data_IF_107503267320
#
_entry.id   IF_107503267320
#
_cell.length_a   1.000
_cell.length_b   1.000
_cell.length_c   1.000
_cell.angle_alpha   90.00
_cell.angle_beta   90.00
_cell.angle_gamma   90.00
#
_symmetry.space_group_name_H-M   'P 1'
#
loop_
_entity.id
_entity.type
_entity.pdbx_description
1 polymer ?
#
# COMPACT_ATOMS: atom_id res chain seq x y z
N UNK A 1 -38.49 -36.36 6.65
CA UNK A 1 -37.45 -36.63 7.09
C UNK A 1 -36.27 -35.18 6.97
N UNK A 2 -35.73 -34.95 7.81
CA UNK A 2 -34.65 -33.35 7.41
C UNK A 2 -35.20 -32.26 7.58
N UNK A 3 -35.27 -31.91 8.96
CA UNK A 3 -35.18 -30.72 9.33
C UNK A 3 -34.18 -30.01 9.67
N UNK A 4 -33.32 -28.79 9.20
CA UNK A 4 -32.76 -28.28 9.71
C UNK A 4 -32.25 -26.26 10.08
N UNK A 5 -32.84 -25.68 10.70
CA UNK A 5 -32.99 -24.45 10.74
C UNK A 5 -31.11 -23.75 10.74
N UNK A 6 -31.35 -22.56 10.48
CA UNK A 6 -30.54 -22.01 10.10
C UNK A 6 -29.76 -21.45 11.64
N UNK A 7 -29.03 -22.01 12.88
CA UNK A 7 -28.58 -21.27 14.07
C UNK A 7 -27.87 -20.05 13.50
N UNK A 8 -27.99 -19.07 14.79
CA UNK A 8 -26.96 -18.14 13.97
C UNK A 8 -25.92 -18.75 14.75
N UNK A 9 -24.60 -18.35 14.05
CA UNK A 9 -23.39 -18.07 14.57
C UNK A 9 -22.92 -16.94 15.46
N UNK A 10 -22.26 -16.94 16.76
CA UNK A 10 -21.98 -15.84 17.69
C UNK A 10 -20.95 -15.61 17.19
N UNK A 11 -20.61 -14.18 16.93
CA UNK A 11 -19.59 -13.32 17.13
C UNK A 11 -18.18 -13.71 16.39
N UNK A 12 -17.57 -12.77 15.26
CA UNK A 12 -16.39 -12.92 14.86
C UNK A 12 -15.49 -13.18 15.45
N UNK A 13 -14.77 -13.80 15.84
CA UNK A 13 -13.09 -13.65 17.04
C UNK A 13 -12.39 -13.55 16.19
N UNK A 14 -11.82 -12.52 16.08
CA UNK A 14 -10.29 -12.43 15.26
C UNK A 14 -9.06 -13.20 15.95
N UNK A 15 -9.10 -14.98 15.21
CA UNK A 15 -7.61 -14.89 15.32
C UNK A 15 -6.64 -14.83 14.50
N UNK A 16 -5.82 -13.40 15.49
CA UNK A 16 -4.33 -13.63 14.90
C UNK A 16 -3.63 -14.90 14.49
N UNK A 17 -3.05 -15.29 13.45
CA UNK A 17 -2.76 -16.81 13.79
C UNK A 17 -0.90 -16.55 13.59
N UNK A 18 -0.09 -16.11 14.10
CA UNK A 18 0.88 -15.97 14.50
C UNK A 18 1.67 -17.75 13.68
N UNK A 19 1.83 -17.67 12.66
CA UNK A 19 2.61 -18.95 12.30
C UNK A 19 4.20 -18.72 12.84
N UNK A 20 4.40 -19.18 13.66
CA UNK A 20 5.56 -19.11 14.33
C UNK A 20 6.30 -20.65 14.21
N UNK A 21 7.51 -20.89 13.12
CA UNK A 21 8.13 -22.43 13.24
C UNK A 21 8.03 -22.80 14.59
N UNK A 22 7.63 -24.00 14.85
CA UNK A 22 7.81 -24.69 16.31
C UNK A 22 9.38 -24.28 16.63
N UNK A 23 9.36 -23.74 17.84
CA UNK A 23 10.43 -24.24 18.56
C UNK A 23 10.46 -24.79 19.87
N UNK A 24 11.14 -26.01 20.54
CA UNK A 24 10.11 -26.60 21.46
C UNK A 24 11.69 -26.34 22.57
N UNK A 25 12.05 -25.21 23.25
CA UNK A 25 12.91 -24.81 24.32
C UNK A 25 12.80 -23.98 24.99
N UNK A 26 13.16 -23.62 26.19
CA UNK A 26 13.29 -22.45 27.28
C UNK A 26 12.28 -22.02 28.92
N UNK A 27 12.26 -22.55 29.50
CA UNK A 27 11.77 -22.08 30.51
C UNK A 27 11.67 -20.52 31.24
N UNK A 28 10.42 -20.05 31.73
CA UNK A 28 10.78 -19.31 32.70
C UNK A 28 11.81 -18.83 33.35
N UNK A 29 11.72 -17.11 33.64
CA UNK A 29 12.09 -16.37 34.69
C UNK A 29 11.62 -15.39 34.89
N UNK A 30 10.70 -15.21 36.42
CA UNK A 30 10.15 -14.04 36.64
C UNK A 30 11.38 -12.55 37.16
N UNK A 31 11.11 -11.50 37.54
CA UNK A 31 11.90 -10.36 38.15
C UNK A 31 11.40 -9.43 38.31
N UNK A 32 10.74 -8.64 38.91
CA UNK A 32 10.68 -7.63 39.73
C UNK A 32 12.24 -6.69 39.83
N UNK A 33 11.94 -5.59 39.47
CA UNK A 33 12.12 -4.03 40.30
C UNK A 33 12.97 -3.08 40.24
N UNK A 34 12.21 -1.85 40.99
CA UNK A 34 12.44 -0.92 41.14
C UNK A 34 12.81 0.21 40.09
N UNK A 35 12.08 0.94 39.98
CA UNK A 35 12.12 3.06 40.44
C UNK A 35 13.63 3.85 40.91
N UNK A 36 13.47 4.76 39.64
CA UNK A 36 14.54 5.44 39.59
C UNK A 36 14.23 6.59 39.31
N UNK A 37 14.20 8.09 39.87
CA UNK A 37 13.67 9.48 39.79
C UNK A 37 15.11 10.01 39.73
N UNK A 38 14.77 10.60 38.68
CA UNK A 38 15.71 12.27 38.41
C UNK A 38 14.83 13.22 37.57
N UNK A 39 14.80 14.28 38.10
CA UNK A 39 14.66 15.50 37.21
C UNK A 39 14.79 16.98 38.34
N UNK A 40 15.11 18.29 38.42
CA UNK A 40 15.28 18.77 36.88
C UNK A 40 16.29 19.65 36.55
N UNK A 41 16.95 19.78 35.02
CA UNK A 41 17.99 20.49 34.92
C UNK A 41 17.09 21.79 34.06
N UNK A 42 17.22 23.30 34.98
CA UNK A 42 16.76 24.25 34.52
C UNK A 42 17.38 24.99 33.30
N UNK A 43 16.84 25.08 32.18
CA UNK A 43 17.06 26.11 31.13
C UNK A 43 16.17 27.23 31.11
N UNK A 44 16.07 28.43 31.03
CA UNK A 44 16.15 29.43 30.61
C UNK A 44 14.39 30.36 29.65
N UNK A 45 13.28 30.57 30.41
CA UNK A 45 12.48 31.03 29.79
C UNK A 45 12.70 32.47 29.09
N UNK A 46 12.85 32.54 27.55
CA UNK A 46 12.86 33.46 27.54
C UNK A 46 11.26 33.44 26.47
N UNK A 47 10.53 34.41 26.72
CA UNK A 47 9.32 34.31 26.44
C UNK A 47 9.18 35.35 25.11
N UNK A 48 8.84 34.71 24.41
CA UNK A 48 8.09 36.04 23.14
C UNK A 48 6.81 35.51 22.64
N UNK A 49 6.60 36.93 23.10
CA UNK A 49 5.26 37.65 23.28
C UNK A 49 4.91 37.99 21.46
N UNK A 50 4.69 36.79 20.62
CA UNK A 50 4.04 37.17 18.87
C UNK A 50 2.85 37.28 18.75
N UNK A 51 2.17 37.95 18.07
CA UNK A 51 1.00 38.91 17.96
C UNK A 51 -0.11 37.40 17.49
N UNK A 52 -0.88 37.57 17.91
CA UNK A 52 -2.27 36.55 17.57
C UNK A 52 -3.06 36.91 16.42
N UNK A 53 -2.44 37.17 15.34
CA UNK A 53 -3.03 37.25 13.89
C UNK A 53 -1.80 37.01 12.85
N UNK A 54 -1.56 35.68 12.30
CA UNK A 54 -1.40 34.66 11.34
C UNK A 54 -1.36 33.84 11.39
N UNK A 55 -1.98 32.87 11.75
CA UNK A 55 -1.73 31.38 11.34
C UNK A 55 -1.19 31.16 10.07
N UNK A 56 -0.24 30.57 9.92
CA UNK A 56 0.06 30.20 8.46
C UNK A 56 -0.67 29.50 8.25
N UNK A 57 -1.60 29.92 6.74
CA UNK A 57 -2.86 28.92 6.05
C UNK A 57 -2.04 27.94 5.27
N UNK A 58 -2.13 26.97 6.09
CA UNK A 58 -1.58 25.58 5.51
C UNK A 58 -1.59 25.66 4.13
N UNK A 59 -0.99 25.46 2.99
CA UNK A 59 -0.98 25.54 1.49
C UNK A 59 -1.88 24.26 1.20
N UNK A 60 -2.72 23.83 0.31
CA UNK A 60 -3.45 22.99 0.03
C UNK A 60 -2.47 21.82 -0.33
N UNK A 61 -2.65 21.01 -0.37
CA UNK A 61 -2.00 19.72 -0.72
C UNK A 61 -2.13 19.15 -2.23
N UNK A 62 -0.97 19.65 -3.47
CA UNK A 62 -0.95 19.40 -4.57
C UNK A 62 -0.30 17.98 -4.54
N UNK A 63 0.52 17.67 -4.09
CA UNK A 63 1.48 16.34 -4.28
C UNK A 63 0.72 15.26 -3.62
N UNK A 64 -0.01 14.61 -4.63
CA UNK A 64 -0.99 13.35 -4.33
C UNK A 64 0.01 12.21 -4.12
N UNK A 65 -0.01 11.69 -3.11
CA UNK A 65 0.85 10.19 -2.69
C UNK A 65 -0.22 9.35 -3.09
N UNK A 66 0.23 8.37 -4.42
CA UNK A 66 0.29 7.13 -4.75
C UNK A 66 0.66 6.10 -4.07
N UNK A 67 1.49 6.40 -3.27
CA UNK A 67 2.07 5.64 -2.32
C UNK A 67 2.31 6.30 -1.10
N UNK A 68 1.49 6.01 -0.04
CA UNK A 68 1.27 6.99 1.42
C UNK A 68 2.71 7.28 2.11
N UNK A 69 2.73 8.13 2.91
CA UNK A 69 3.93 8.50 3.81
C UNK A 69 4.07 7.62 5.02
N UNK A 70 3.01 7.02 5.33
CA UNK A 70 2.91 6.26 6.39
C UNK A 70 3.42 4.83 6.16
N UNK A 71 3.11 4.44 4.87
CA UNK A 71 3.52 3.03 4.73
C UNK A 71 5.56 3.24 3.71
N UNK A 72 5.34 4.18 3.31
CA UNK A 72 6.85 4.90 2.63
C UNK A 72 7.85 4.69 4.01
N UNK A 73 7.77 4.97 5.33
CA UNK A 73 8.31 5.09 6.41
C UNK A 73 8.80 3.99 6.97
N UNK A 74 7.96 2.42 6.80
CA UNK A 74 8.88 1.68 7.57
C UNK A 74 9.82 0.80 6.26
N UNK A 75 10.02 1.78 5.67
CA UNK A 75 10.91 1.45 4.46
C UNK A 75 12.70 2.67 4.61
N UNK A 76 12.59 3.30 5.84
CA UNK A 76 13.41 4.34 5.89
C UNK A 76 14.48 3.46 7.06
N UNK A 77 15.74 3.53 6.52
CA UNK A 77 16.54 3.70 7.91
C UNK A 77 17.48 4.72 8.09
N UNK A 78 17.03 5.12 9.43
CA UNK A 78 16.54 6.76 10.31
C UNK A 78 15.35 7.66 9.24
N UNK A 79 15.27 8.97 8.80
CA UNK A 79 14.66 9.39 8.18
C UNK A 79 14.79 9.24 6.43
N UNK A 80 15.40 8.49 5.55
CA UNK A 80 15.63 8.31 3.91
C UNK A 80 15.53 6.41 3.60
N UNK A 81 14.95 6.62 2.36
CA UNK A 81 14.84 5.03 1.94
C UNK A 81 15.91 5.67 0.58
N UNK A 82 16.33 4.37 -0.11
CA UNK A 82 16.56 4.14 -1.25
C UNK A 82 15.75 3.90 -2.51
N UNK A 83 15.53 5.16 -3.44
CA UNK A 83 14.72 5.25 -4.78
C UNK A 83 15.62 4.91 -5.99
N UNK A 84 15.46 3.68 -6.63
CA UNK A 84 15.37 3.58 -7.93
C UNK A 84 14.89 3.70 -8.90
N UNK A 85 14.97 4.41 -9.76
CA UNK A 85 14.23 4.50 -10.93
C UNK A 85 14.19 4.37 -12.01
N UNK A 86 13.39 3.23 -12.54
CA UNK A 86 13.10 2.83 -14.08
C UNK A 86 14.47 3.46 -15.06
N UNK A 87 15.27 3.22 -15.57
CA UNK A 87 16.31 3.43 -16.48
C UNK A 87 15.65 3.82 -18.00
N UNK A 88 16.17 4.63 -18.74
CA UNK A 88 15.74 4.67 -20.01
C UNK A 88 16.52 3.53 -20.99
N UNK A 89 16.52 3.40 -21.86
CA UNK A 89 17.33 2.56 -22.92
C UNK A 89 18.24 3.46 -22.81
N UNK A 90 19.54 2.75 -22.89
CA UNK A 90 20.75 2.77 -22.71
C UNK A 90 21.60 3.94 -21.58
N UNK A 91 20.67 4.05 -20.61
CA UNK A 91 21.03 4.68 -19.27
C UNK A 91 20.99 3.24 -18.15
N UNK A 92 22.04 4.04 -17.39
CA UNK A 92 22.21 3.08 -16.15
C UNK A 92 21.03 3.58 -14.85
N UNK A 93 20.73 3.18 -14.21
CA UNK A 93 19.69 2.82 -12.91
C UNK A 93 19.86 4.22 -12.55
N UNK A 94 19.05 5.21 -11.84
CA UNK A 94 19.24 6.11 -11.08
C UNK A 94 18.72 5.33 -9.60
N UNK A 95 19.55 5.88 -8.73
CA UNK A 95 19.33 5.82 -7.69
C UNK A 95 20.05 6.69 -6.70
N UNK A 96 18.72 7.14 -6.07
CA UNK A 96 18.64 8.31 -4.67
C UNK A 96 18.56 7.97 -3.37
N UNK A 97 19.12 8.19 -1.91
CA UNK A 97 18.12 8.34 -0.57
C UNK A 97 17.82 9.70 -1.03
N UNK A 98 16.60 9.07 -0.22
CA UNK A 98 15.34 10.10 -0.28
C UNK A 98 14.70 10.03 0.96
N UNK A 99 13.90 10.82 1.24
CA UNK A 99 12.69 11.01 2.15
C UNK A 99 11.18 10.36 1.74
N UNK A 100 10.35 9.72 2.50
CA UNK A 100 9.08 9.33 1.96
C UNK A 100 8.17 10.23 1.20
N UNK A 101 8.69 11.54 1.41
CA UNK A 101 7.55 12.92 0.75
C UNK A 101 8.13 12.95 -0.85
N UNK A 102 9.63 12.52 -0.52
CA UNK A 102 10.10 12.70 -2.19
C UNK A 102 9.99 11.68 -2.80
N UNK A 103 9.28 10.48 -2.91
CA UNK A 103 8.55 9.19 -3.60
C UNK A 103 7.57 8.88 -3.95
N UNK A 104 6.51 8.47 -4.71
CA UNK A 104 5.55 8.10 -4.95
C UNK A 104 4.04 8.84 -4.41
N UNK A 105 4.61 10.01 -5.24
CA UNK A 105 3.66 10.96 -5.71
C UNK A 105 3.34 11.20 -7.31
N UNK A 106 2.44 12.39 -7.64
CA UNK A 106 2.85 13.28 -8.66
C UNK A 106 2.01 14.35 -8.31
N UNK A 107 2.14 15.49 -8.70
CA UNK A 107 1.29 16.98 -8.21
C UNK A 107 0.09 16.52 -9.35
N UNK A 108 -1.32 16.85 -8.24
CA UNK A 108 -2.49 16.80 -9.09
C UNK A 108 -3.34 15.83 -9.91
N UNK A 109 -2.19 14.77 -9.60
CA UNK A 109 -2.59 13.18 -10.01
C UNK A 109 -4.28 12.64 -9.98
N UNK A 110 -4.94 13.49 -9.01
CA UNK A 110 -6.52 13.29 -8.80
C UNK A 110 -6.78 14.77 -8.51
N UNK A 111 -6.52 15.46 -9.06
CA UNK A 111 -6.93 16.52 -9.08
C UNK A 111 -8.84 17.11 -9.86
N UNK A 112 -9.45 17.52 -9.21
CA UNK A 112 -10.95 17.91 -10.44
C UNK A 112 -10.97 18.83 -10.84
N UNK A 113 -10.87 18.89 -12.17
CA UNK A 113 -11.00 20.06 -13.05
C UNK A 113 -12.74 20.93 -13.00
N UNK A 114 -13.49 20.37 -11.94
CA UNK A 114 -15.09 20.90 -11.57
C UNK A 114 -14.65 21.58 -10.07
N UNK A 115 -13.74 21.67 -9.73
CA UNK A 115 -13.27 22.50 -8.18
C UNK A 115 -13.75 23.49 -7.98
N UNK A 116 -14.29 24.22 -7.51
CA UNK A 116 -14.99 25.69 -6.93
C UNK A 116 -13.87 26.56 -6.10
N UNK A 117 -12.87 25.99 -5.57
CA UNK A 117 -11.79 26.17 -5.26
C UNK A 117 -10.87 25.30 -5.07
N UNK A 118 -9.54 25.71 -5.06
CA UNK A 118 -8.16 24.49 -5.13
C UNK A 118 -8.45 23.24 -3.88
N UNK A 119 -9.38 23.72 -2.53
CA UNK A 119 -9.44 22.55 -1.87
C UNK A 119 -10.43 21.64 -1.87
N UNK A 120 -11.51 22.02 -3.38
CA UNK A 120 -12.00 21.33 -3.45
C UNK A 120 -11.92 20.87 -4.59
N UNK A 121 -10.44 20.95 -6.00
CA UNK A 121 -10.01 20.31 -6.90
C UNK A 121 -9.25 19.17 -5.70
N UNK A 122 -8.92 19.22 -4.90
CA UNK A 122 -7.83 18.73 -3.99
C UNK A 122 -8.46 17.23 -3.05
N UNK A 123 -10.27 17.40 -3.47
CA UNK A 123 -11.14 16.80 -2.37
C UNK A 123 -11.02 15.41 -2.70
N UNK A 124 -10.26 14.53 -3.51
CA UNK A 124 -10.19 13.50 -3.59
C UNK A 124 -8.98 12.74 -2.49
N UNK A 125 -7.47 13.71 -2.60
CA UNK A 125 -6.38 13.42 -1.93
C UNK A 125 -6.95 13.86 0.01
N UNK A 126 -7.92 15.05 0.18
CA UNK A 126 -7.64 15.59 0.94
C UNK A 126 -9.27 15.08 2.19
N UNK A 127 -10.49 14.03 1.40
CA UNK A 127 -11.32 13.57 2.13
C UNK A 127 -11.50 12.24 1.73
N UNK A 128 -10.80 11.72 0.88
CA UNK A 128 -10.63 10.02 0.76
C UNK A 128 -9.71 9.51 1.14
N UNK A 129 -8.33 9.75 0.54
CA UNK A 129 -7.07 9.24 0.44
C UNK A 129 -6.81 9.03 1.81
N UNK A 130 -6.39 10.35 2.37
CA UNK A 130 -6.27 10.76 3.89
C UNK A 130 -6.62 9.80 5.31
N UNK A 131 -8.16 9.95 4.87
CA UNK A 131 -9.24 9.07 5.84
C UNK A 131 -8.55 8.01 5.74
N UNK A 132 -8.27 6.93 4.57
CA UNK A 132 -7.97 5.56 4.31
C UNK A 132 -6.62 5.41 4.75
N UNK A 133 -5.72 6.25 4.28
CA UNK A 133 -4.54 5.88 4.63
C UNK A 133 -4.14 6.11 6.42
N UNK A 134 -5.07 7.36 7.17
CA UNK A 134 -5.10 7.07 8.48
C UNK A 134 -5.39 6.08 9.19
N UNK A 135 -6.73 5.41 8.81
CA UNK A 135 -6.80 4.33 9.12
C UNK A 135 -6.27 2.89 8.98
N UNK A 136 -5.82 2.65 8.07
CA UNK A 136 -4.95 1.81 7.30
C UNK A 136 -3.18 2.09 8.32
N UNK A 137 -3.03 2.78 8.20
CA UNK A 137 -2.05 3.01 9.19
C UNK A 137 -2.02 2.37 11.05
N UNK A 138 -3.73 3.02 11.37
CA UNK A 138 -4.01 2.06 12.54
C UNK A 138 -4.28 0.95 12.82
N UNK A 139 -4.77 0.18 11.69
CA UNK A 139 -5.28 -1.30 11.48
C UNK A 139 -3.61 -1.92 10.97
N UNK A 140 -2.37 -1.21 10.56
CA UNK A 140 -1.26 -2.13 10.23
C UNK A 140 -0.59 -2.08 11.45
N UNK A 141 -0.60 -0.85 12.70
CA UNK A 141 0.13 -1.16 13.64
C UNK A 141 -0.13 -1.86 14.46
N UNK A 142 -1.77 -2.19 14.62
CA UNK A 142 -2.18 -3.45 15.49
C UNK A 142 -1.75 -4.76 15.05
N UNK A 143 -1.65 -4.89 13.80
CA UNK A 143 -0.94 -5.92 12.79
C UNK A 143 0.34 -6.49 13.00
N UNK A 144 0.97 -5.10 13.58
CA UNK A 144 2.76 -5.74 13.67
C UNK A 144 2.66 -5.87 15.36
N UNK A 145 1.87 -5.07 16.06
CA UNK A 145 2.14 -5.54 17.68
C UNK A 145 1.40 -6.96 17.72
N UNK A 146 0.61 -7.70 16.66
CA UNK A 146 0.26 -8.46 17.19
C UNK A 146 -1.88 -8.79 17.37
N UNK A 147 -1.78 -7.63 17.79
CA UNK A 147 -3.30 -7.13 18.66
C UNK A 147 -4.71 -7.71 17.33
N UNK A 148 -5.72 -7.82 17.89
CA UNK A 148 -7.28 -8.14 17.47
C UNK A 148 -7.51 -6.83 17.27
N UNK A 149 -7.74 -6.77 15.71
CA UNK A 149 -8.64 -5.20 14.76
C UNK A 149 -9.89 -5.24 15.48
N UNK A 150 -10.37 -4.38 15.07
CA UNK A 150 -12.12 -4.22 15.04
C UNK A 150 -12.41 -4.14 13.53
N UNK A 151 -13.50 -4.11 13.42
CA UNK A 151 -14.32 -3.88 12.36
C UNK A 151 -13.97 -2.81 11.13
N UNK A 152 -13.52 -2.04 12.10
CA UNK A 152 -13.40 -0.82 11.11
C UNK A 152 -11.95 -0.74 11.11
N UNK A 153 -11.03 -1.52 11.51
CA UNK A 153 -9.41 -1.77 10.94
C UNK A 153 -9.64 -2.56 9.59
N UNK A 154 -10.69 -3.62 9.90
CA UNK A 154 -10.47 -4.17 8.76
C UNK A 154 -10.70 -3.76 7.33
N UNK A 155 -12.29 -2.99 7.74
CA UNK A 155 -12.58 -2.05 6.11
C UNK A 155 -11.28 -1.31 6.25
N UNK A 156 -10.34 -0.46 6.83
CA UNK A 156 -9.59 0.21 6.85
C UNK A 156 -8.48 -0.21 5.80
N UNK A 157 -8.20 -1.56 6.49
CA UNK A 157 -7.14 -2.22 5.61
C UNK A 157 -7.23 -2.56 4.47
N UNK A 158 -8.48 -3.02 4.21
CA UNK A 158 -8.81 -3.67 2.90
C UNK A 158 -9.11 -2.53 1.93
N UNK A 159 -9.23 -1.50 2.59
CA UNK A 159 -9.72 -0.01 1.35
C UNK A 159 -8.50 0.65 1.18
N UNK A 160 -7.91 0.45 2.15
CA UNK A 160 -5.60 0.79 1.46
C UNK A 160 -4.94 -0.16 0.69
N UNK A 161 -5.66 -1.76 0.76
CA UNK A 161 -5.32 -2.45 -0.19
C UNK A 161 -5.45 -2.24 -1.55
N UNK A 162 -7.22 -2.32 -1.75
CA UNK A 162 -7.45 -1.71 -3.01
C UNK A 162 -7.46 -0.55 -3.44
N UNK A 163 -6.50 0.65 -2.86
CA UNK A 163 -6.40 1.81 -3.00
C UNK A 163 -5.09 1.61 -3.58
N UNK A 164 -4.40 0.77 -2.93
CA UNK A 164 -2.45 0.59 -3.81
C UNK A 164 -2.81 -0.23 -4.92
N UNK A 165 -4.18 -0.93 -5.01
CA UNK A 165 -4.56 -1.45 -6.78
C UNK A 165 -5.08 -0.36 -7.76
N UNK A 166 -5.18 0.20 -7.30
CA UNK A 166 -5.83 1.30 -8.69
C UNK A 166 -5.22 3.18 -8.22
N UNK A 167 -4.64 3.15 -7.39
CA UNK A 167 -4.18 4.98 -7.31
C UNK A 167 -2.99 4.99 -8.29
N UNK A 168 -2.04 4.09 -8.44
CA UNK A 168 -0.57 4.44 -9.03
C UNK A 168 -0.93 5.22 -10.41
N UNK A 169 0.04 6.01 -11.27
CA UNK A 169 0.00 6.89 -12.30
C UNK A 169 -0.18 6.11 -13.52
N UNK A 170 0.70 4.51 -13.75
CA UNK A 170 0.00 3.68 -14.86
C UNK A 170 -1.22 3.09 -14.86
N UNK A 171 -2.11 2.80 -13.68
CA UNK A 171 -3.50 2.17 -13.80
C UNK A 171 -4.33 3.16 -14.11
N UNK A 172 -4.25 4.76 -13.21
CA UNK A 172 -4.93 6.03 -14.14
C UNK A 172 -4.82 6.22 -14.79
N UNK A 173 -3.37 6.30 -15.92
CA UNK A 173 -3.47 6.31 -17.45
C UNK A 173 -4.26 4.99 -17.96
N UNK A 174 -3.98 4.05 -17.73
CA UNK A 174 -4.40 3.03 -18.20
C UNK A 174 -6.00 2.89 -18.01
N UNK A 175 -6.92 3.24 -17.25
CA UNK A 175 -8.10 3.51 -17.21
C UNK A 175 -8.35 5.04 -17.93
N UNK A 176 -7.83 5.89 -18.09
CA UNK A 176 -8.48 6.68 -18.48
C UNK A 176 -7.93 6.44 -20.05
N UNK A 177 -7.06 6.11 -20.98
CA UNK A 177 -7.11 5.48 -21.74
C UNK A 177 -8.04 5.04 -22.33
N UNK A 178 -8.52 3.63 -21.46
CA UNK A 178 -9.62 2.70 -21.59
C UNK A 178 -11.16 3.54 -21.91
N UNK A 179 -11.20 4.42 -20.80
CA UNK A 179 -12.67 5.05 -21.30
C UNK A 179 -12.37 6.21 -22.12
N UNK A 180 -11.16 6.80 -22.88
CA UNK A 180 -11.10 7.92 -24.22
C UNK A 180 -11.38 6.74 -25.01
N UNK A 181 -10.92 5.39 -25.45
CA UNK A 181 -11.21 4.43 -26.49
C UNK A 181 -12.82 4.47 -26.48
N UNK A 182 -13.38 3.69 -25.54
CA UNK A 182 -14.95 3.80 -25.58
C UNK A 182 -15.36 4.85 -26.21
N UNK A 183 -15.16 5.95 -25.44
CA UNK A 183 -16.05 7.10 -26.00
C UNK A 183 -15.65 7.64 -27.18
N UNK A 184 -14.57 7.36 -28.26
CA UNK A 184 -14.57 7.04 -29.87
C UNK A 184 -15.70 7.12 -30.38
N UNK A 185 -16.67 6.11 -29.85
CA UNK A 185 -17.84 5.83 -30.63
C UNK A 185 -19.19 6.65 -30.42
N UNK A 186 -18.83 7.70 -29.06
CA UNK A 186 -19.98 8.66 -29.15
C UNK A 186 -19.93 9.69 -29.69
N UNK A 187 -21.41 9.83 -30.22
CA UNK A 187 -21.31 11.74 -31.19
C UNK A 187 -20.66 12.78 -30.54
N UNK A 188 -20.07 13.47 -31.30
CA UNK A 188 -19.41 14.64 -30.49
C UNK A 188 -18.27 14.65 -29.72
N UNK A 189 -17.76 13.29 -29.21
CA UNK A 189 -17.11 12.78 -28.30
C UNK A 189 -15.60 13.87 -29.46
N UNK A 190 -14.49 14.36 -28.93
CA UNK A 190 -13.13 14.62 -29.53
C UNK A 190 -12.18 14.24 -28.42
N UNK A 191 -11.46 13.21 -28.43
CA UNK A 191 -10.17 12.93 -27.87
C UNK A 191 -9.44 13.94 -27.68
N UNK A 192 -9.36 14.89 -28.90
CA UNK A 192 -8.32 16.26 -28.23
C UNK A 192 -8.95 17.43 -27.88
N UNK A 193 -9.99 17.31 -27.41
CA UNK A 193 -10.55 18.37 -26.84
C UNK A 193 -10.27 18.34 -25.14
N UNK A 194 -9.76 19.63 -24.81
CA UNK A 194 -9.14 19.54 -23.25
C UNK A 194 -9.87 19.34 -22.30
N UNK A 195 -11.30 20.08 -22.60
CA UNK A 195 -12.54 20.11 -21.90
C UNK A 195 -12.74 18.63 -21.84
N UNK A 196 -12.76 17.77 -22.75
CA UNK A 196 -13.46 16.56 -22.64
C UNK A 196 -12.28 15.08 -22.21
N UNK A 197 -11.15 15.72 -22.34
CA UNK A 197 -9.65 15.13 -21.67
C UNK A 197 -9.84 15.20 -19.98
N UNK A 198 -10.54 16.74 -19.48
CA UNK A 198 -10.48 16.68 -18.04
C UNK A 198 -11.81 16.19 -17.37
N UNK A 199 -13.36 16.16 -18.10
CA UNK A 199 -14.13 15.50 -17.90
C UNK A 199 -13.50 14.05 -17.87
N UNK A 200 -12.77 13.06 -18.67
CA UNK A 200 -12.49 11.66 -18.32
C UNK A 200 -12.06 11.64 -17.19
N UNK A 201 -10.94 12.57 -17.29
CA UNK A 201 -10.03 12.50 -15.56
C UNK A 201 -10.73 12.41 -14.47
N UNK A 202 -12.12 13.21 -14.83
CA UNK A 202 -12.88 13.29 -13.13
C UNK A 202 -13.61 11.99 -13.38
N UNK A 203 -14.16 11.80 -14.12
CA UNK A 203 -14.83 10.49 -14.37
C UNK A 203 -14.44 8.97 -13.60
N UNK A 204 -13.04 8.90 -14.42
CA UNK A 204 -11.85 8.49 -13.51
C UNK A 204 -11.60 8.91 -11.88
N UNK A 205 -11.52 9.74 -11.64
CA UNK A 205 -11.06 10.08 -10.31
C UNK A 205 -12.48 9.53 -9.39
N UNK A 206 -14.01 9.27 -10.03
CA UNK A 206 -15.06 8.94 -8.78
C UNK A 206 -14.91 7.55 -9.38
N UNK A 207 -14.62 6.73 -10.32
CA UNK A 207 -14.58 5.21 -10.70
C UNK A 207 -13.70 4.96 -9.65
N UNK A 208 -12.12 5.51 -9.31
CA UNK A 208 -11.72 4.91 -8.26
C UNK A 208 -12.14 5.17 -7.09
N UNK A 209 -12.86 6.09 -6.41
CA UNK A 209 -13.65 5.88 -4.90
C UNK A 209 -14.23 4.67 -5.15
N UNK A 210 -15.24 4.31 -6.21
CA UNK A 210 -16.14 3.95 -6.22
C UNK A 210 -15.33 2.21 -6.32
N UNK A 211 -14.56 2.12 -6.88
CA UNK A 211 -13.56 0.56 -6.86
C UNK A 211 -12.99 0.03 -5.43
N UNK A 212 -12.53 1.55 -4.77
CA UNK A 212 -11.75 1.10 -2.99
C UNK A 212 -13.28 1.39 -2.58
N UNK A 213 -14.00 1.91 -2.37
CA UNK A 213 -15.60 1.68 -1.63
C UNK A 213 -16.38 0.35 -1.67
N UNK A 214 -15.99 -0.12 -3.22
CA UNK A 214 -17.19 -1.24 -3.19
C UNK A 214 -17.64 -2.14 -2.42
N UNK A 215 -18.86 -1.77 -2.70
CA UNK A 215 -19.89 -2.19 -1.70
C UNK A 215 -19.96 -4.29 -1.60
N UNK A 216 -19.25 -4.75 -3.16
CA UNK A 216 -18.85 -6.15 -3.14
C UNK A 216 -17.53 -6.70 -3.08
N UNK A 217 -16.45 -5.77 -2.96
CA UNK A 217 -15.24 -5.83 -3.18
C UNK A 217 -14.75 -6.11 -1.60
N UNK A 218 -15.17 -4.78 -1.17
CA UNK A 218 -14.66 -4.56 0.51
C UNK A 218 -15.07 -5.52 1.44
N UNK A 219 -16.17 -6.04 1.51
CA UNK A 219 -16.94 -7.28 2.16
C UNK A 219 -16.14 -8.26 2.02
N UNK A 220 -16.04 -8.85 0.45
CA UNK A 220 -15.31 -10.22 0.26
C UNK A 220 -14.12 -9.69 0.26
N UNK A 221 -12.82 -8.96 0.53
CA UNK A 221 -11.57 -9.46 0.69
C UNK A 221 -11.77 -9.62 2.12
N UNK A 222 -12.83 -8.54 3.05
CA UNK A 222 -12.74 -8.56 4.60
C UNK A 222 -12.68 -9.94 4.96
N UNK A 223 -13.50 -10.52 4.21
CA UNK A 223 -13.99 -12.21 4.43
C UNK A 223 -11.91 -12.81 4.61
N UNK A 224 -11.57 -13.05 3.72
CA UNK A 224 -10.02 -13.43 3.77
C UNK A 224 -9.36 -13.17 5.49
N UNK A 225 -8.63 -14.41 5.70
CA UNK A 225 -7.86 -13.72 7.39
C UNK A 225 -6.50 -13.23 6.82
N UNK A 226 -6.25 -12.70 7.61
CA UNK A 226 -4.77 -11.43 7.43
C UNK A 226 -3.65 -12.31 8.19
N UNK A 227 -3.03 -12.71 7.50
CA UNK A 227 -1.43 -13.28 8.16
C UNK A 227 -0.01 -12.08 7.77
N UNK A 228 0.88 -12.42 8.93
CA UNK A 228 1.78 -11.52 9.29
C UNK A 228 3.10 -12.52 9.03
N UNK A 229 4.33 -12.42 7.95
CA UNK A 229 5.13 -13.35 7.84
C UNK A 229 6.43 -12.37 7.96
N UNK A 230 6.61 -13.04 8.93
CA UNK A 230 8.21 -12.42 9.28
C UNK A 230 9.22 -12.70 8.52
N UNK A 231 9.91 -12.15 7.63
CA UNK A 231 11.13 -12.84 6.84
C UNK A 231 12.48 -12.60 7.49
N UNK A 232 13.00 -13.48 7.92
CA UNK A 232 14.04 -13.26 8.69
C UNK A 232 15.48 -13.58 7.17
N UNK A 233 15.86 -12.78 6.31
CA UNK A 233 16.33 -12.97 5.65
C UNK A 233 17.54 -12.37 5.24
N UNK A 234 18.96 -12.70 4.90
CA UNK A 234 19.83 -11.55 4.80
C UNK A 234 19.56 -10.70 3.80
N UNK A 235 19.03 -10.77 2.79
CA UNK A 235 18.37 -10.10 1.81
C UNK A 235 17.15 -9.09 2.78
N UNK A 236 16.67 -7.88 2.60
CA UNK A 236 16.08 -6.95 2.67
C UNK A 236 14.41 -7.27 1.64
N UNK A 237 13.38 -7.52 1.69
CA UNK A 237 12.35 -7.22 0.90
C UNK A 237 12.58 -5.94 0.39
N UNK A 238 11.53 -5.37 -0.65
CA UNK A 238 11.81 -4.51 -1.62
C UNK A 238 10.07 -3.73 -1.54
N UNK A 239 10.05 -2.77 -2.20
CA UNK A 239 8.65 -2.16 -2.44
C UNK A 239 8.29 -1.55 -3.90
N UNK A 240 7.44 -1.28 -4.39
CA UNK A 240 7.71 -0.45 -5.93
C UNK A 240 5.99 0.52 -6.05
N UNK A 241 6.40 0.98 -7.47
CA UNK A 241 5.10 2.01 -7.44
C UNK A 241 3.39 1.34 -7.41
N UNK A 242 3.79 -0.11 -7.97
CA UNK A 242 2.38 -1.08 -7.26
C UNK A 242 2.66 -2.22 -6.85
N UNK A 243 3.40 -1.93 -4.98
CA UNK A 243 3.54 -3.10 -4.27
C UNK A 243 2.40 -4.08 -4.00
N UNK A 244 1.09 -4.19 -4.47
CA UNK A 244 0.35 -5.06 -4.03
C UNK A 244 0.28 -6.12 -5.16
N UNK A 245 0.87 -7.63 -4.76
CA UNK A 245 0.50 -8.59 -5.57
C UNK A 245 -0.47 -9.15 -4.97
N UNK A 246 -1.34 -9.59 -6.23
CA UNK A 246 -2.32 -10.58 -6.23
C UNK A 246 -2.67 -11.86 -7.21
N UNK A 247 -3.50 -12.76 -6.57
CA UNK A 247 -3.60 -14.22 -7.61
C UNK A 247 -4.46 -13.63 -8.91
N UNK A 248 -4.41 -14.64 -9.45
CA UNK A 248 -5.04 -14.96 -10.69
C UNK A 248 -6.82 -14.88 -10.53
N UNK A 249 -7.80 -13.80 -10.36
CA UNK A 249 -9.24 -14.23 -10.17
C UNK A 249 -9.03 -14.32 -8.74
N UNK A 250 -9.28 -13.51 -7.71
CA UNK A 250 -9.81 -12.78 -6.33
C UNK A 250 -11.03 -13.97 -5.97
N UNK A 251 -12.16 -14.48 -6.71
CA UNK A 251 -13.17 -14.98 -6.06
C UNK A 251 -12.23 -16.34 -5.84
N UNK A 252 -11.44 -16.92 -6.42
CA UNK A 252 -10.79 -18.30 -5.96
C UNK A 252 -10.87 -18.48 -4.95
N UNK A 253 -11.46 -19.91 -4.62
CA UNK A 253 -10.96 -20.26 -3.34
C UNK A 253 -9.15 -20.13 -2.78
N UNK A 254 -8.09 -19.94 -3.36
CA UNK A 254 -6.92 -20.12 -3.43
C UNK A 254 -6.64 -19.07 -3.93
N UNK A 255 -7.67 -17.84 -4.15
CA UNK A 255 -7.26 -16.45 -4.05
C UNK A 255 -6.09 -15.84 -2.94
N UNK A 256 -5.42 -14.86 -3.07
CA UNK A 256 -4.69 -14.26 -1.90
C UNK A 256 -4.09 -12.88 -2.62
N UNK A 257 -4.15 -12.15 -1.55
CA UNK A 257 -3.18 -10.55 -1.46
C UNK A 257 -2.35 -10.87 -0.60
N UNK A 258 -0.90 -9.91 -1.47
CA UNK A 258 0.37 -10.00 -0.62
C UNK A 258 0.80 -9.03 -1.09
N UNK A 259 1.55 -7.99 0.40
CA UNK A 259 1.80 -6.82 0.40
C UNK A 259 3.39 -7.00 1.43
N UNK A 260 4.12 -6.88 0.40
CA UNK A 260 5.53 -6.00 1.41
C UNK A 260 5.22 -4.95 2.20
N UNK A 261 5.19 -5.03 3.55
CA UNK A 261 4.92 -3.58 3.79
C UNK A 261 6.05 -3.42 4.52
N UNK A 262 7.15 -4.05 4.64
CA UNK A 262 8.31 -3.45 5.59
C UNK A 262 9.44 -4.23 5.50
N UNK A 263 10.77 -4.08 5.29
CA UNK A 263 12.05 -4.79 4.64
C UNK A 263 12.42 -5.87 5.25
N UNK A 264 11.19 -6.13 6.57
CA UNK A 264 11.24 -7.85 6.69
C UNK A 264 10.14 -8.43 7.26
N UNK A 265 9.01 -7.61 6.41
CA UNK A 265 7.22 -8.52 7.00
C UNK A 265 6.73 -8.85 5.72
N UNK A 266 6.14 -9.13 5.25
CA UNK A 266 5.39 -9.33 4.64
C UNK A 266 3.52 -9.85 5.02
N UNK A 267 2.59 -9.38 4.26
CA UNK A 267 1.12 -9.42 4.55
C UNK A 267 0.31 -10.03 3.72
N UNK A 268 0.14 -11.30 4.24
CA UNK A 268 -0.75 -12.32 3.52
C UNK A 268 -2.13 -11.95 3.95
N UNK A 269 -3.14 -11.60 2.58
CA UNK A 269 -4.30 -12.32 2.47
C UNK A 269 -5.36 -13.58 2.04
N UNK A 270 -5.79 -13.99 2.16
CA UNK A 270 -6.38 -15.28 1.83
C UNK A 270 -7.53 -16.11 2.39
N UNK A 271 -8.55 -16.54 1.99
CA UNK A 271 -9.38 -17.52 2.51
C UNK A 271 -8.91 -18.40 2.99
N UNK A 272 -8.18 -19.43 2.36
CA UNK A 272 -7.48 -20.43 2.20
C UNK A 272 -6.20 -20.43 3.46
N UNK A 273 -6.20 -20.81 4.43
CA UNK A 273 -4.70 -20.95 4.98
C UNK A 273 -3.46 -21.60 4.91
N UNK A 274 -3.84 -22.89 4.10
CA UNK A 274 -3.07 -23.21 3.01
C UNK A 274 -2.19 -22.59 2.32
N UNK A 275 -2.70 -21.38 1.35
CA UNK A 275 -2.06 -20.88 0.92
C UNK A 275 -0.70 -19.61 1.62
N UNK A 276 -1.49 -19.41 2.59
CA UNK A 276 -0.65 -18.50 3.53
C UNK A 276 0.56 -19.58 4.04
N UNK A 277 0.50 -20.57 4.71
CA UNK A 277 1.35 -21.69 4.96
C UNK A 277 2.44 -21.69 3.82
N UNK A 278 2.00 -22.30 2.30
CA UNK A 278 2.83 -21.94 1.57
C UNK A 278 4.20 -21.30 1.21
N UNK A 279 3.95 -20.06 1.53
CA UNK A 279 4.57 -19.25 1.46
C UNK A 279 5.25 -18.90 2.96
N UNK A 280 4.71 -18.94 4.04
CA UNK A 280 5.37 -18.68 5.14
C UNK A 280 6.58 -20.27 5.93
N UNK A 281 5.74 -21.30 4.68
CA UNK A 281 6.93 -22.40 5.02
C UNK A 281 8.46 -22.18 4.07
N UNK A 282 8.29 -21.69 3.01
CA UNK A 282 9.31 -21.39 2.86
C UNK A 282 10.55 -20.78 3.17
N UNK A 283 11.79 -21.62 2.83
CA UNK A 283 13.02 -21.03 3.43
C UNK A 283 13.33 -19.29 3.00
N UNK A 284 13.47 -18.86 4.22
CA UNK A 284 13.33 -17.42 4.35
C UNK A 284 14.01 -16.27 3.10
N UNK A 285 15.17 -16.72 2.73
CA UNK A 285 15.98 -16.10 1.65
C UNK A 285 15.13 -16.52 0.60
N UNK A 286 14.84 -17.69 0.22
CA UNK A 286 14.18 -18.01 -1.31
C UNK A 286 13.03 -17.13 -1.03
N UNK A 287 11.88 -17.25 -0.31
CA UNK A 287 11.30 -16.37 0.34
C UNK A 287 11.37 -14.64 -0.66
N UNK A 288 12.50 -14.27 0.28
CA UNK A 288 12.67 -12.94 0.04
C UNK A 288 12.92 -12.43 -1.43
N UNK A 289 13.88 -13.26 -2.13
CA UNK A 289 14.25 -13.40 -3.43
C UNK A 289 13.12 -13.45 -4.12
N UNK A 290 12.18 -14.08 -4.19
CA UNK A 290 10.64 -14.79 -5.10
C UNK A 290 10.37 -13.30 -4.63
N UNK A 291 9.63 -12.81 -3.37
CA UNK A 291 9.13 -11.83 -3.89
C UNK A 291 9.79 -10.63 -4.19
N UNK A 292 11.18 -10.59 -3.93
CA UNK A 292 11.64 -9.10 -4.77
C UNK A 292 12.17 -9.26 -6.36
N UNK A 293 11.87 -10.16 -6.87
CA UNK A 293 11.88 -10.40 -8.05
C UNK A 293 10.82 -9.97 -8.68
N UNK A 294 9.43 -10.93 -7.81
CA UNK A 294 8.16 -10.50 -7.98
C UNK A 294 7.69 -8.51 -8.26
N UNK A 295 8.29 -7.99 -7.17
CA UNK A 295 8.41 -6.22 -6.94
C UNK A 295 8.92 -5.98 -8.29
N UNK A 296 10.12 -6.30 -8.73
CA UNK A 296 10.65 -5.35 -9.21
C UNK A 296 10.14 -6.07 -10.63
N UNK A 297 9.75 -6.76 -10.91
CA UNK A 297 8.74 -7.32 -12.16
C UNK A 297 8.19 -6.38 -12.74
N UNK A 298 7.16 -5.93 -11.25
CA UNK A 298 5.92 -5.54 -11.35
C UNK A 298 5.72 -4.24 -11.07
N UNK A 299 6.97 -2.98 -10.62
CA UNK A 299 6.91 -2.40 -10.80
C UNK A 299 7.71 -1.61 -11.74
N UNK A 300 6.80 -0.09 -12.27
CA UNK A 300 6.56 0.41 -13.47
C UNK A 300 7.68 1.73 -13.75
N UNK A 301 7.51 2.79 -12.57
CA UNK A 301 8.25 3.84 -12.06
C UNK A 301 9.51 3.12 -11.27
N UNK A 302 9.23 3.15 -10.08
CA UNK A 302 10.43 3.14 -9.05
C UNK A 302 10.25 1.97 -8.48
N UNK A 303 11.81 1.46 -7.61
CA UNK A 303 11.51 0.37 -7.05
C UNK A 303 12.42 1.00 -5.64
N UNK A 304 12.04 0.58 -4.47
CA UNK A 304 12.39 0.91 -3.00
C UNK A 304 12.65 0.16 -2.36
N UNK A 305 13.85 0.84 -1.74
CA UNK A 305 14.79 -0.64 -0.62
C UNK A 305 14.75 0.22 0.72
N UNK A 306 15.08 -0.05 1.83
CA UNK A 306 15.79 0.05 3.14
C UNK A 306 17.46 0.86 2.94
N UNK A 307 18.17 -0.38 2.11
CA UNK A 307 19.40 -0.20 2.03
C UNK A 307 19.96 -0.32 0.57
N UNK A 308 20.91 0.08 0.44
CA UNK A 308 21.52 0.07 -1.45
C UNK A 308 21.80 -1.30 -1.85
N UNK A 309 22.18 -2.45 -0.71
CA UNK A 309 22.97 -3.81 -0.96
C UNK A 309 21.84 -4.63 -1.95
N UNK A 310 20.30 -3.91 -2.33
CA UNK A 310 19.61 -5.02 -3.80
C UNK A 310 20.31 -4.28 -4.81
N UNK A 311 21.28 -3.29 -4.86
CA UNK A 311 21.65 -2.44 -6.04
C UNK A 311 21.46 -3.55 -7.38
N UNK A 312 22.47 -4.59 -7.64
CA UNK A 312 22.32 -5.02 -8.01
C UNK A 312 22.06 -6.54 -9.04
N UNK A 313 20.91 -6.12 -7.83
CA UNK A 313 19.73 -7.65 -8.26
C UNK A 313 18.76 -6.71 -8.84
N UNK A 314 17.96 -5.17 -8.43
CA UNK A 314 17.44 -4.34 -8.99
C UNK A 314 17.67 -4.20 -10.44
N UNK A 315 19.12 -3.61 -10.88
CA UNK A 315 19.75 -3.49 -12.09
C UNK A 315 19.61 -4.62 -13.42
N UNK A 316 19.83 -5.94 -12.21
CA UNK A 316 19.55 -7.30 -13.35
C UNK A 316 18.43 -7.50 -14.03
N UNK A 317 17.03 -6.75 -13.30
CA UNK A 317 15.81 -6.90 -13.25
C UNK A 317 15.20 -5.69 -13.90
N UNK A 318 15.14 -4.62 -13.33
CA UNK A 318 14.18 -3.61 -13.32
C UNK A 318 14.56 -3.03 -15.52
N UNK A 319 13.90 -3.74 -16.29
CA UNK A 319 14.16 -3.55 -17.48
C UNK A 319 13.57 -2.30 -18.04
N UNK A 320 14.02 -1.41 -18.89
CA UNK A 320 13.95 0.00 -19.40
C UNK A 320 12.39 -1.14 -20.58
N UNK A 321 12.94 -1.81 -20.90
CA UNK A 321 11.61 -2.61 -21.79
C UNK A 321 10.30 -3.69 -21.41
N UNK A 322 10.32 -3.22 -19.89
CA UNK A 322 9.04 -3.94 -19.44
C UNK A 322 7.87 -4.10 -20.35
N UNK A 323 7.01 -5.00 -20.25
CA UNK A 323 6.06 -4.83 -21.58
C UNK A 323 4.91 -4.12 -20.55
N UNK A 324 4.01 -3.33 -21.29
CA UNK A 324 2.63 -2.94 -20.88
C UNK A 324 2.02 -3.47 -20.09
N UNK A 325 1.26 -2.89 -18.75
CA UNK A 325 0.61 -4.13 -18.00
C UNK A 325 -0.75 -4.74 -19.10
N UNK A 326 -0.99 -5.99 -18.77
CA UNK A 326 -1.78 -6.70 -19.21
C UNK A 326 -3.03 -5.95 -19.48
N UNK A 327 -4.02 -6.40 -20.44
CA UNK A 327 -5.45 -5.77 -21.14
C UNK A 327 -6.14 -5.36 -20.05
N UNK A 328 -6.07 -6.04 -18.78
CA UNK A 328 -7.16 -5.82 -17.70
C UNK A 328 -6.71 -4.64 -17.04
N UNK A 329 -5.00 -4.31 -16.90
CA UNK A 329 -4.02 -3.08 -16.78
C UNK A 329 -3.60 -3.52 -15.04
N UNK A 330 -3.54 -5.25 -14.56
CA UNK A 330 -3.57 -5.10 -13.37
C UNK A 330 -2.32 -6.80 -13.58
N UNK A 331 -1.54 -6.47 -12.98
CA UNK A 331 -0.72 -7.84 -12.93
C UNK A 331 -1.43 -8.95 -11.66
N UNK A 332 -0.90 -10.23 -12.42
CA UNK A 332 -1.66 -11.10 -11.45
C UNK A 332 -0.98 -12.24 -11.36
N UNK A 333 -0.34 -13.08 -9.85
CA UNK A 333 0.10 -14.34 -10.17
C UNK A 333 -0.53 -15.53 -10.13
N UNK A 334 0.21 -16.98 -10.19
CA UNK A 334 -0.23 -17.85 -9.31
C UNK A 334 -0.35 -18.40 -8.32
N UNK A 335 -1.49 -18.78 -7.56
CA UNK A 335 -1.54 -19.59 -6.98
C UNK A 335 -0.29 -20.60 -6.57
N UNK A 336 0.14 -20.50 -5.30
CA UNK A 336 1.47 -21.42 -5.48
C UNK A 336 0.50 -22.99 -4.55
#
# INVERSE_FOLDING_TARGET
>A
MSPFSPAALPGTVWGYCPIRPYCPACHSRSGNDLAGTEKPDTLSSRFWITNPSESPQLSVPIDHHYLPQFYLRRWTRGEKLYRYVRPRKGSAIHQKKVTPAAVGYQPHLYAYSDGTDEADRQRLETRFFQLIDDRAAAALAKVEEGQRGTAIDRVGLVQFLLSLLHRSPTRIEHLRDELAERMKSVPGFDASDPAQIMRIADSINDLLSDLISSRDMVPFVAEMRVFRVDVEAKVKLLTCDIPLMQSHGIKRPDAFLMLPYAPNRLLILAHDERVALSFSSQEKEALANAVNDAVVKQARQVVIASNDEARAFIEARFDPFSPPPPENGLLTWAAP
#
